data_IF_512277464557
#
_entry.id   IF_512277464557
#
_cell.length_a   1.000
_cell.length_b   1.000
_cell.length_c   1.000
_cell.angle_alpha   90.00
_cell.angle_beta   90.00
_cell.angle_gamma   90.00
#
_symmetry.space_group_name_H-M   'P 1'
#
loop_
_entity.id
_entity.type
_entity.pdbx_description
1 polymer ?
#
# COMPACT_ATOMS: atom_id res chain seq x y z
N UNK A 1 -8.13 -28.12 -0.06
CA UNK A 1 -8.10 -27.25 0.59
C UNK A 1 -8.91 -25.23 -0.07
N UNK A 2 -9.29 -25.41 0.67
CA UNK A 2 -9.85 -23.86 0.29
C UNK A 2 -8.86 -22.50 -0.52
N UNK A 3 -9.13 -22.21 -1.73
CA UNK A 3 -8.36 -21.77 -2.15
C UNK A 3 -8.11 -20.36 -1.33
N UNK A 4 -7.12 -19.51 -1.30
CA UNK A 4 -6.47 -18.56 -0.53
C UNK A 4 -6.94 -17.53 -1.27
N UNK A 5 -7.67 -16.17 -0.85
CA UNK A 5 -8.58 -15.66 -1.95
C UNK A 5 -8.29 -13.76 -1.46
N UNK A 6 -7.85 -13.48 0.10
CA UNK A 6 -7.52 -12.73 0.78
C UNK A 6 -6.63 -12.17 1.46
N UNK A 7 -5.30 -11.38 1.21
CA UNK A 7 -4.27 -10.78 1.75
C UNK A 7 -4.72 -9.84 3.26
N UNK A 8 -3.75 -9.94 3.98
CA UNK A 8 -4.11 -9.02 5.11
C UNK A 8 -2.41 -8.10 5.02
N UNK A 9 -2.72 -7.00 4.92
CA UNK A 9 -1.19 -6.07 4.75
C UNK A 9 -1.21 -4.83 5.99
N UNK A 10 -0.46 -5.25 7.31
CA UNK A 10 -0.20 -3.95 7.90
C UNK A 10 0.62 -3.10 7.85
N UNK A 11 -0.17 -2.01 7.61
CA UNK A 11 0.42 -0.37 7.12
C UNK A 11 0.35 0.81 7.99
N UNK A 12 -0.24 0.39 9.41
CA UNK A 12 -0.26 1.10 10.82
C UNK A 12 0.98 1.49 11.31
N UNK A 13 2.60 1.41 10.59
CA UNK A 13 3.55 1.67 11.19
C UNK A 13 3.95 2.62 11.22
N UNK A 14 4.84 3.36 12.37
CA UNK A 14 5.16 4.64 12.44
C UNK A 14 6.82 4.96 11.53
N UNK A 15 7.59 4.10 11.26
CA UNK A 15 8.55 4.51 10.32
C UNK A 15 9.75 4.66 11.16
N UNK A 16 9.99 4.91 12.27
CA UNK A 16 10.85 5.93 13.53
C UNK A 16 12.24 5.72 12.93
N UNK A 17 12.81 4.40 12.36
CA UNK A 17 14.04 4.25 11.82
C UNK A 17 14.46 4.97 10.42
N UNK A 18 13.07 5.65 9.79
CA UNK A 18 13.56 6.22 8.45
C UNK A 18 12.95 7.82 8.55
N UNK A 19 13.30 8.17 9.95
CA UNK A 19 13.37 9.77 10.01
C UNK A 19 14.45 10.29 9.27
N UNK A 20 14.04 11.81 8.83
CA UNK A 20 13.21 12.31 8.43
C UNK A 20 11.69 11.84 7.81
N UNK A 21 12.29 11.05 7.06
CA UNK A 21 11.70 11.08 5.89
C UNK A 21 10.25 10.49 6.41
N UNK A 22 10.15 9.54 6.88
CA UNK A 22 8.98 8.94 7.76
C UNK A 22 7.90 10.06 8.31
N UNK A 23 8.18 10.89 8.66
CA UNK A 23 7.93 12.16 9.31
C UNK A 23 6.24 13.02 8.46
N UNK A 24 6.59 12.88 7.51
CA UNK A 24 5.36 13.18 6.33
C UNK A 24 5.07 12.05 5.51
N UNK A 25 5.74 11.60 5.24
CA UNK A 25 5.14 10.33 4.28
C UNK A 25 5.30 8.51 5.16
N UNK A 26 3.86 7.98 5.06
CA UNK A 26 4.23 6.79 5.59
C UNK A 26 5.58 5.88 5.24
N UNK A 27 6.22 5.09 5.63
CA UNK A 27 7.10 4.03 5.18
C UNK A 27 6.75 3.03 4.46
N UNK A 28 5.69 2.34 4.11
CA UNK A 28 5.27 1.95 3.11
C UNK A 28 4.88 2.53 1.45
N UNK A 29 4.68 3.81 1.29
CA UNK A 29 4.67 4.73 0.46
C UNK A 29 6.26 5.06 0.19
N UNK A 30 7.29 4.88 1.04
CA UNK A 30 8.45 5.04 0.07
C UNK A 30 9.05 4.36 -0.96
N UNK A 31 9.26 5.24 -1.92
CA UNK A 31 9.41 4.54 -3.44
C UNK A 31 11.06 3.45 -3.09
N UNK A 32 10.51 2.57 -4.47
CA UNK A 32 11.87 1.91 -4.30
C UNK A 32 11.92 1.93 -6.28
N UNK A 33 12.90 2.56 -6.19
CA UNK A 33 13.40 2.95 -7.93
C UNK A 33 11.83 4.22 -8.05
N UNK A 34 10.54 3.54 -8.21
CA UNK A 34 9.64 4.35 -9.29
C UNK A 34 8.63 4.23 -8.76
N UNK A 35 8.27 3.06 -7.85
CA UNK A 35 6.80 2.70 -7.50
C UNK A 35 7.01 2.39 -5.70
N UNK A 36 6.03 2.85 -5.24
CA UNK A 36 5.72 2.93 -3.44
C UNK A 36 5.97 0.83 -2.87
N UNK A 37 6.62 1.33 -1.62
CA UNK A 37 6.91 -0.66 -1.21
C UNK A 37 5.48 -1.61 -1.05
N UNK A 38 4.68 -0.76 -0.59
CA UNK A 38 3.70 -1.13 -0.80
C UNK A 38 3.04 -1.71 -1.85
N UNK A 39 3.28 -1.09 -3.16
CA UNK A 39 2.61 -1.61 -4.71
C UNK A 39 3.43 -3.21 -4.73
N UNK A 40 4.65 -3.36 -4.03
CA UNK A 40 5.88 -4.80 -4.43
C UNK A 40 4.74 -5.60 -3.98
N UNK A 41 4.26 -5.79 -2.80
CA UNK A 41 3.24 -6.06 -1.78
C UNK A 41 2.18 -6.81 -2.31
N UNK A 42 1.42 -5.87 -3.05
CA UNK A 42 0.06 -5.73 -3.75
C UNK A 42 -0.09 -6.88 -4.50
N UNK A 43 1.18 -6.21 -5.57
CA UNK A 43 1.94 -6.98 -6.97
C UNK A 43 2.05 -8.78 -6.70
N UNK A 44 2.86 -9.19 -5.66
CA UNK A 44 3.18 -10.36 -5.07
C UNK A 44 1.58 -11.22 -4.59
N UNK A 45 0.40 -10.62 -3.75
CA UNK A 45 -0.58 -11.03 -3.57
C UNK A 45 -1.23 -11.78 -4.74
N UNK A 46 -1.16 -10.51 -5.85
CA UNK A 46 -2.36 -10.86 -7.31
C UNK A 46 -0.89 -12.11 -7.65
N UNK A 47 0.00 -11.85 -8.15
CA UNK A 47 0.68 -13.15 -8.65
C UNK A 47 0.17 -14.36 -7.90
N UNK A 48 -0.26 -14.56 -6.44
CA UNK A 48 -0.37 -15.82 -5.58
C UNK A 48 -1.56 -15.69 -5.79
N UNK A 49 -2.59 -15.16 -7.09
CA UNK A 49 -3.83 -15.48 -6.93
C UNK A 49 -4.82 -15.15 -5.95
N UNK A 50 -4.50 -13.76 -5.34
CA UNK A 50 -4.75 -13.38 -3.97
C UNK A 50 -6.11 -12.32 -4.97
N UNK A 51 -7.07 -12.25 -4.42
CA UNK A 51 -8.17 -11.01 -5.23
C UNK A 51 -8.68 -9.69 -4.20
N UNK A 52 -8.67 -10.12 -3.03
CA UNK A 52 -9.24 -9.08 -1.84
C UNK A 52 -7.86 -9.18 -1.38
N UNK A 53 -7.16 -7.57 -1.03
CA UNK A 53 -6.61 -6.88 -0.42
C UNK A 53 -7.17 -6.31 0.97
N UNK A 54 -6.74 -6.18 2.49
CA UNK A 54 -7.04 -6.48 3.55
C UNK A 54 -6.07 -4.84 4.05
N UNK A 55 -6.06 -3.64 3.66
CA UNK A 55 -5.03 -3.02 4.76
C UNK A 55 -5.24 -2.69 6.07
N UNK A 56 -4.25 -2.34 7.21
CA UNK A 56 -4.93 -2.46 8.07
C UNK A 56 -3.77 -1.59 8.72
N UNK A 57 -4.43 -0.24 9.03
CA UNK A 57 -4.21 0.97 8.57
C UNK A 57 -4.32 1.94 9.64
N UNK A 58 -3.73 3.09 10.19
CA UNK A 58 -3.30 3.66 11.59
C UNK A 58 -3.56 5.38 11.11
N UNK A 59 -3.68 6.31 12.25
CA UNK A 59 -4.05 7.60 11.96
C UNK A 59 -2.90 8.26 11.19
N UNK A 60 -3.14 9.00 10.20
CA UNK A 60 -2.54 9.56 8.68
C UNK A 60 -1.89 8.92 7.47
N UNK A 61 -2.55 7.95 7.45
CA UNK A 61 -2.41 6.64 6.38
C UNK A 61 -3.35 6.76 5.23
N UNK A 62 -4.00 7.78 5.15
CA UNK A 62 -4.71 8.27 3.61
C UNK A 62 -4.38 7.88 2.93
N UNK A 63 -2.79 8.28 2.66
CA UNK A 63 -2.06 8.62 1.62
C UNK A 63 -2.23 7.15 0.61
N UNK A 64 -2.07 6.08 1.55
CA UNK A 64 -2.42 4.52 0.97
C UNK A 64 -3.56 4.50 0.18
N UNK A 65 -4.41 4.59 0.40
CA UNK A 65 -5.82 4.52 0.49
C UNK A 65 -5.96 5.37 -1.47
N UNK A 66 -5.63 6.49 -1.05
CA UNK A 66 -5.18 7.28 -2.37
C UNK A 66 -4.57 6.86 -2.92
N UNK A 67 -3.62 6.11 -3.32
CA UNK A 67 -2.82 5.52 -4.28
C UNK A 67 -3.15 4.71 -4.75
N UNK A 68 -4.31 3.80 -4.15
CA UNK A 68 -4.72 2.64 -4.84
C UNK A 68 -6.10 3.24 -5.41
N UNK A 69 -6.65 4.13 -4.93
CA UNK A 69 -7.58 4.86 -5.85
C UNK A 69 -7.95 4.93 -6.99
N UNK A 70 -9.03 5.11 -7.91
CA UNK A 70 -8.69 5.71 -9.21
C UNK A 70 -8.75 7.28 -8.73
N UNK A 71 -8.39 8.17 -9.62
CA UNK A 71 -8.03 9.24 -10.06
C UNK A 71 -8.89 9.38 -11.29
N UNK A 72 -9.87 9.95 -11.25
CA UNK A 72 -10.94 10.38 -12.41
C UNK A 72 -10.75 11.24 -13.27
N UNK A 73 -9.85 12.34 -12.34
CA UNK A 73 -8.97 13.94 -13.20
C UNK A 73 -7.83 13.00 -13.74
N UNK A 74 -7.21 12.27 -13.79
CA UNK A 74 -5.74 12.08 -14.55
C UNK A 74 -6.27 10.71 -15.51
N UNK A 75 -7.18 10.25 -15.21
CA UNK A 75 -8.08 9.55 -16.37
C UNK A 75 -8.58 10.19 -17.25
N UNK A 76 -8.59 11.15 -18.24
CA UNK A 76 -9.02 11.63 -19.22
C UNK A 76 -10.27 10.34 -19.99
N UNK A 77 -11.23 11.63 -19.99
CA UNK A 77 -13.27 11.05 -20.61
C UNK A 77 -12.89 10.14 -21.61
#
# INVERSE_FOLDING_TARGET
>A
MKKVRKAVIPVAGLGTRFLPATKSMPKEMLPVVDRPVVQYAVDEAFEAGIEHIVFVTGRNKAVIEDYFDLHPELIGT
#
